data_IF_807061215509
#
_entry.id   IF_807061215509
#
_cell.length_a   1.000
_cell.length_b   1.000
_cell.length_c   1.000
_cell.angle_alpha   90.00
_cell.angle_beta   90.00
_cell.angle_gamma   90.00
#
_symmetry.space_group_name_H-M   'P 1'
#
loop_
_entity.id
_entity.type
_entity.pdbx_description
1 polymer ?
#
# COMPACT_ATOMS: atom_id res chain seq x y z
N UNK A 1 35.03 -3.91 17.46
CA UNK A 1 33.58 -3.23 17.03
C UNK A 1 33.29 -4.14 15.61
N UNK A 2 32.48 -4.97 15.56
CA UNK A 2 31.83 -5.22 14.44
C UNK A 2 31.44 -4.57 13.27
N UNK A 3 32.48 -4.85 12.06
CA UNK A 3 31.59 -4.34 11.15
C UNK A 3 30.59 -5.30 10.08
N UNK A 4 29.48 -4.52 10.24
CA UNK A 4 28.08 -4.87 9.68
C UNK A 4 27.69 -4.82 8.03
N UNK A 5 28.65 -4.41 7.44
CA UNK A 5 28.44 -4.49 6.06
C UNK A 5 27.07 -4.04 4.95
N UNK A 6 26.52 -3.13 5.79
CA UNK A 6 24.74 -2.45 5.05
C UNK A 6 24.99 -2.96 3.08
N UNK A 7 23.77 -3.30 3.00
CA UNK A 7 23.64 -2.90 1.14
C UNK A 7 22.04 -3.14 1.32
N UNK A 8 22.17 -2.22 0.06
CA UNK A 8 20.24 -2.10 0.02
C UNK A 8 20.36 -3.00 -1.33
N UNK A 9 19.00 -3.50 -0.92
CA UNK A 9 18.38 -4.57 -2.22
C UNK A 9 16.97 -4.11 -2.56
N UNK A 10 16.66 -4.15 -3.74
CA UNK A 10 15.60 -4.17 -4.51
C UNK A 10 14.71 -5.32 -4.34
N UNK A 11 13.89 -5.30 -4.13
CA UNK A 11 12.74 -6.26 -3.52
C UNK A 11 11.60 -5.79 -4.39
N UNK A 12 10.83 -6.14 -5.87
CA UNK A 12 9.61 -5.59 -6.66
C UNK A 12 8.73 -6.70 -6.68
N UNK A 13 8.92 -8.20 -6.41
CA UNK A 13 7.81 -9.02 -6.51
C UNK A 13 7.92 -9.78 -5.46
N UNK A 14 6.53 -10.60 -4.56
CA UNK A 14 6.47 -11.51 -3.61
C UNK A 14 7.89 -12.62 -3.63
N UNK A 15 7.83 -13.07 -4.56
CA UNK A 15 8.86 -13.92 -5.50
C UNK A 15 10.28 -13.51 -5.13
N UNK A 16 10.36 -12.42 -5.07
CA UNK A 16 11.88 -11.79 -5.02
C UNK A 16 12.01 -11.50 -3.15
N UNK A 17 11.23 -11.09 -2.90
CA UNK A 17 11.10 -11.40 -1.48
C UNK A 17 11.26 -12.87 -0.90
N UNK A 18 10.53 -13.65 -1.28
CA UNK A 18 10.60 -15.01 -1.06
C UNK A 18 11.74 -15.35 -0.95
N UNK A 19 12.54 -15.23 -2.25
CA UNK A 19 13.62 -15.85 -2.69
C UNK A 19 14.97 -14.85 -1.61
N UNK A 20 14.83 -13.88 -1.46
CA UNK A 20 16.12 -12.97 -0.74
C UNK A 20 15.53 -13.55 1.40
N UNK A 21 14.56 -14.06 1.53
CA UNK A 21 13.99 -14.40 2.90
C UNK A 21 14.72 -15.25 3.25
N UNK A 22 14.22 -16.26 2.41
CA UNK A 22 14.49 -17.90 1.96
C UNK A 22 16.19 -18.11 2.33
N UNK A 23 16.74 -16.91 1.43
CA UNK A 23 18.51 -17.30 1.82
C UNK A 23 19.12 -16.53 2.95
N UNK A 24 18.03 -16.25 4.01
CA UNK A 24 18.75 -15.62 5.26
C UNK A 24 18.40 -16.94 6.13
N UNK A 25 17.91 -18.34 5.57
CA UNK A 25 17.52 -18.81 6.58
C UNK A 25 16.23 -18.97 7.48
N UNK A 26 15.09 -18.09 7.80
CA UNK A 26 14.11 -17.85 8.44
C UNK A 26 13.05 -19.36 8.03
N UNK A 27 12.42 -19.55 9.19
CA UNK A 27 11.25 -20.34 9.40
C UNK A 27 10.54 -19.92 8.18
N UNK A 28 10.39 -21.65 7.11
CA UNK A 28 9.72 -21.62 6.13
C UNK A 28 7.96 -21.36 6.42
N UNK A 29 7.26 -21.55 7.80
CA UNK A 29 6.29 -20.90 7.80
C UNK A 29 5.98 -19.36 8.07
N UNK A 30 7.23 -18.60 7.94
CA UNK A 30 7.30 -17.13 8.05
C UNK A 30 7.75 -16.37 7.22
N UNK A 31 7.87 -16.91 6.28
CA UNK A 31 8.08 -16.77 5.06
C UNK A 31 7.24 -15.73 4.44
N UNK A 32 5.63 -16.92 3.70
CA UNK A 32 4.09 -16.15 3.68
C UNK A 32 4.30 -15.00 3.83
N UNK A 33 4.47 -15.13 5.57
CA UNK A 33 3.79 -13.72 6.38
C UNK A 33 4.50 -12.98 6.27
N UNK A 34 6.00 -12.72 5.70
CA UNK A 34 6.79 -11.47 5.56
C UNK A 34 6.44 -11.07 4.57
N UNK A 35 7.10 -11.85 3.46
CA UNK A 35 7.01 -11.64 2.05
C UNK A 35 6.09 -10.23 1.59
N UNK A 36 4.88 -10.35 1.91
CA UNK A 36 4.45 -9.02 1.70
C UNK A 36 4.54 -7.43 2.82
N UNK A 37 5.04 -7.46 3.38
CA UNK A 37 6.19 -6.61 4.29
C UNK A 37 6.98 -5.86 3.21
N UNK A 38 7.48 -6.59 2.41
CA UNK A 38 9.03 -6.19 1.45
C UNK A 38 8.81 -5.83 0.27
N UNK A 39 7.26 -6.06 -0.26
CA UNK A 39 7.26 -5.49 -1.65
C UNK A 39 6.73 -4.26 -1.27
N UNK A 40 7.46 -2.76 -1.69
CA UNK A 40 6.23 -1.80 -1.88
C UNK A 40 6.26 -0.92 -3.24
N UNK A 41 4.89 -0.44 -3.36
CA UNK A 41 4.14 0.02 -4.44
C UNK A 41 3.69 1.26 -4.12
N UNK A 42 3.75 2.23 -5.17
CA UNK A 42 3.46 3.60 -5.21
C UNK A 42 2.08 3.68 -6.23
N UNK A 43 0.56 3.80 -5.82
CA UNK A 43 -0.23 4.09 -6.87
C UNK A 43 -0.94 5.38 -6.76
N UNK A 44 -0.33 5.62 -7.81
CA UNK A 44 -1.25 6.98 -8.25
C UNK A 44 -2.96 7.12 -8.78
N UNK A 45 -3.88 7.69 -7.97
CA UNK A 45 -4.82 8.06 -8.17
C UNK A 45 -5.60 9.11 -8.76
N UNK A 46 -5.60 9.12 -9.87
CA UNK A 46 -7.01 10.22 -10.55
C UNK A 46 -8.14 10.58 -10.01
N UNK A 47 -8.83 11.69 -10.20
CA UNK A 47 -10.30 11.73 -10.01
C UNK A 47 -10.64 11.87 -8.97
N UNK A 48 -10.05 11.66 -7.42
CA UNK A 48 -10.98 11.32 -6.07
C UNK A 48 -11.38 12.17 -5.56
N UNK A 49 -13.06 12.34 -5.28
CA UNK A 49 -13.44 13.24 -4.37
C UNK A 49 -12.45 13.37 -3.27
N UNK A 50 -12.42 14.49 -2.72
CA UNK A 50 -11.54 15.15 -1.31
C UNK A 50 -12.19 14.08 0.01
N UNK A 51 -13.06 14.24 0.02
CA UNK A 51 -13.70 13.56 1.09
C UNK A 51 -13.01 12.17 1.24
N UNK A 52 -13.20 11.65 0.03
CA UNK A 52 -12.30 9.94 -0.20
C UNK A 52 -10.93 10.08 -0.41
N UNK A 53 -10.58 11.35 -0.69
CA UNK A 53 -8.93 11.44 -0.20
C UNK A 53 -8.61 11.31 1.16
N UNK A 54 -9.25 12.11 1.98
CA UNK A 54 -8.99 12.03 3.42
C UNK A 54 -9.28 10.67 4.04
N UNK A 55 -10.61 9.81 3.93
CA UNK A 55 -10.74 8.95 4.28
C UNK A 55 -9.60 7.79 3.82
N UNK A 56 -9.26 7.74 2.70
CA UNK A 56 -8.11 6.61 2.26
C UNK A 56 -6.98 6.91 2.84
N UNK A 57 -6.30 8.40 3.28
CA UNK A 57 -5.24 8.66 3.70
C UNK A 57 -5.45 8.13 5.46
N UNK A 58 -6.64 8.40 5.90
CA UNK A 58 -6.65 8.04 7.53
C UNK A 58 -6.70 6.47 7.56
N UNK A 59 -7.31 5.89 6.68
CA UNK A 59 -7.28 4.20 6.77
C UNK A 59 -5.77 4.16 6.53
N UNK A 60 -4.98 4.33 5.29
CA UNK A 60 -3.59 4.04 5.50
C UNK A 60 -2.75 4.61 6.54
N UNK A 61 -3.13 6.02 6.92
CA UNK A 61 -2.31 5.86 8.09
C UNK A 61 -2.53 5.08 9.25
N UNK A 62 -3.66 4.50 9.66
CA UNK A 62 -4.00 3.64 10.83
C UNK A 62 -3.36 2.04 10.44
N UNK A 63 -2.96 1.85 9.67
CA UNK A 63 -2.47 0.79 9.04
C UNK A 63 -0.73 0.82 8.60
N UNK A 64 -0.44 1.85 9.24
CA UNK A 64 1.12 2.12 8.88
C UNK A 64 1.58 2.88 7.25
N UNK A 65 0.60 2.83 6.80
CA UNK A 65 1.16 3.57 5.07
C UNK A 65 1.33 5.13 4.60
N UNK A 66 1.04 5.45 3.76
CA UNK A 66 1.08 7.25 3.67
C UNK A 66 0.06 7.10 2.34
N UNK A 67 -0.53 8.45 2.43
CA UNK A 67 -0.79 8.59 0.92
C UNK A 67 -0.90 10.16 1.23
N UNK A 68 -0.48 10.63 -0.16
CA UNK A 68 0.12 12.44 -0.88
C UNK A 68 -1.37 12.31 -1.09
N UNK A 69 -1.59 13.92 -0.47
CA UNK A 69 -3.41 14.33 -1.32
C UNK A 69 -2.48 15.83 -0.92
N UNK A 70 -3.41 16.81 -1.91
CA UNK A 70 -3.03 17.63 -1.96
C UNK A 70 -3.32 19.05 -0.57
N UNK A 71 -3.00 19.95 -0.33
CA UNK A 71 -2.70 20.71 0.31
C UNK A 71 -4.31 21.23 0.80
N UNK A 72 -4.87 21.72 -0.61
CA UNK A 72 -6.30 22.62 -0.49
C UNK A 72 -7.27 21.69 -0.73
N UNK A 73 -6.97 20.10 0.09
CA UNK A 73 -7.76 18.91 -0.04
C UNK A 73 -8.68 19.35 1.13
N UNK A 74 -8.94 20.67 2.00
CA UNK A 74 -9.71 20.90 3.16
C UNK A 74 -11.01 22.26 2.46
N UNK A 75 -9.96 22.69 1.54
CA UNK A 75 -11.06 23.50 1.22
C UNK A 75 -11.57 23.94 -0.13
N UNK A 76 -11.54 22.91 -1.09
CA UNK A 76 -12.35 22.66 -2.24
C UNK A 76 -12.83 21.18 -1.97
N UNK A 77 -14.13 21.44 -1.76
CA UNK A 77 -14.58 20.46 -1.44
C UNK A 77 -14.97 19.94 -2.74
N UNK A 78 -15.66 20.42 -3.93
CA UNK A 78 -16.27 20.31 -4.72
C UNK A 78 -15.09 20.05 -6.33
N UNK A 79 -13.86 19.90 -5.66
CA UNK A 79 -12.71 19.63 -7.03
C UNK A 79 -12.55 18.38 -6.91
N UNK A 80 -12.51 17.47 -7.47
CA UNK A 80 -11.84 16.08 -7.76
C UNK A 80 -10.33 16.17 -7.74
N UNK A 81 -9.59 15.14 -7.05
CA UNK A 81 -7.79 15.35 -6.64
C UNK A 81 -7.48 14.36 -7.00
N UNK A 82 -6.03 14.28 -6.97
CA UNK A 82 -4.80 13.62 -7.74
C UNK A 82 -4.19 12.96 -5.96
N UNK A 83 -4.37 11.52 -5.98
CA UNK A 83 -3.69 11.28 -4.44
C UNK A 83 -2.39 10.13 -5.08
N UNK A 84 -1.84 9.97 -4.10
CA UNK A 84 -0.41 9.01 -4.40
C UNK A 84 -0.49 8.13 -3.11
N UNK A 85 -0.89 7.16 -2.98
CA UNK A 85 -0.74 6.08 -1.94
C UNK A 85 0.60 5.45 -2.41
N UNK A 86 1.58 5.09 -0.68
CA UNK A 86 2.17 4.27 -0.65
C UNK A 86 2.50 3.19 0.20
N UNK A 87 2.77 2.20 0.28
CA UNK A 87 2.98 1.57 0.91
C UNK A 87 3.67 -0.05 0.44
N UNK A 88 3.50 -0.93 1.46
CA UNK A 88 3.88 -2.45 1.04
C UNK A 88 2.72 -3.11 0.74
N UNK A 89 2.59 -4.46 0.02
CA UNK A 89 1.40 -5.05 -0.21
C UNK A 89 0.02 -5.87 0.71
N UNK A 90 1.41 -5.72 1.95
CA UNK A 90 0.62 -6.07 3.51
C UNK A 90 0.04 -4.86 3.20
N UNK A 91 -0.26 -3.73 3.49
CA UNK A 91 -0.58 -2.14 3.64
C UNK A 91 -1.94 -2.02 2.22
N UNK A 92 -1.93 -2.37 1.40
CA UNK A 92 -2.44 -2.67 0.13
C UNK A 92 -3.60 -3.74 0.47
N UNK A 93 -3.45 -5.08 1.02
CA UNK A 93 -4.39 -5.43 1.16
C UNK A 93 -5.25 -5.20 2.56
N UNK A 94 -4.69 -4.77 3.47
CA UNK A 94 -5.55 -4.33 4.82
C UNK A 94 -6.27 -3.07 4.02
N UNK A 95 -5.87 -1.96 3.70
CA UNK A 95 -6.64 -1.10 2.71
C UNK A 95 -7.59 -1.16 2.15
N UNK A 96 -7.55 -2.43 1.13
CA UNK A 96 -8.83 -2.67 -0.01
C UNK A 96 -9.91 -3.41 0.95
N UNK A 97 -9.58 -4.11 2.38
CA UNK A 97 -10.20 -4.40 3.41
C UNK A 97 -11.05 -3.35 4.11
N UNK A 98 -10.47 -2.35 4.36
CA UNK A 98 -11.02 -1.23 5.06
C UNK A 98 -12.28 -0.35 4.26
N UNK A 99 -11.59 -0.38 2.78
CA UNK A 99 -12.13 0.62 1.85
C UNK A 99 -13.57 -0.51 1.35
N UNK A 100 -13.37 -1.71 1.58
CA UNK A 100 -14.74 -2.53 1.24
C UNK A 100 -15.59 -2.37 2.37
N UNK A 101 -15.53 -1.85 3.73
CA UNK A 101 -16.80 -1.38 4.43
C UNK A 101 -17.44 -0.01 4.28
N UNK A 102 -16.63 0.40 3.41
CA UNK A 102 -17.08 2.44 3.34
C UNK A 102 -18.35 2.36 2.57
N UNK A 103 -19.19 3.37 1.84
CA UNK A 103 -20.25 3.33 1.40
C UNK A 103 -19.82 3.07 -0.49
N UNK A 104 -20.57 3.21 -1.38
CA UNK A 104 -20.39 2.68 -2.37
C UNK A 104 -19.70 3.11 -3.32
N UNK A 105 -19.06 4.94 -3.29
CA UNK A 105 -18.09 5.65 -4.32
C UNK A 105 -16.51 4.48 -3.58
N UNK A 106 -16.55 4.66 -2.27
CA UNK A 106 -15.23 4.27 -1.59
C UNK A 106 -15.25 2.56 -1.96
N UNK A 107 -16.06 2.13 -2.51
CA UNK A 107 -16.06 0.32 -2.37
C UNK A 107 -15.36 0.54 -3.95
N UNK A 108 -15.50 1.36 -4.82
CA UNK A 108 -15.46 1.32 -6.47
C UNK A 108 -13.92 1.51 -6.21
N UNK A 109 -13.23 2.33 -5.66
CA UNK A 109 -11.49 3.13 -5.42
C UNK A 109 -10.71 1.40 -4.96
N UNK A 110 -12.25 0.66 -4.09
CA UNK A 110 -10.82 -0.42 -3.93
C UNK A 110 -11.39 -1.36 -4.60
N UNK A 111 -12.27 -1.88 -5.06
CA UNK A 111 -12.12 -3.16 -6.44
C UNK A 111 -11.16 -2.36 -7.70
N UNK A 112 -11.42 -1.25 -8.03
CA UNK A 112 -10.00 -0.85 -8.47
C UNK A 112 -8.62 -0.95 -8.43
N UNK A 113 -8.17 -0.44 -7.07
CA UNK A 113 -6.94 -1.23 -5.98
C UNK A 113 -6.71 -2.73 -6.21
N UNK A 114 -8.03 -3.29 -5.76
CA UNK A 114 -7.70 -4.85 -5.82
C UNK A 114 -7.14 -5.55 -7.69
N UNK A 115 -7.91 -4.75 -8.64
CA UNK A 115 -8.40 -5.22 -9.76
C UNK A 115 -6.46 -5.20 -10.46
N UNK A 116 -5.93 -4.31 -9.68
CA UNK A 116 -4.56 -3.30 -10.56
C UNK A 116 -3.46 -4.27 -9.49
N UNK A 117 -3.42 -4.93 -8.64
CA UNK A 117 -2.67 -5.70 -7.42
C UNK A 117 -3.15 -7.33 -8.03
N UNK A 118 -4.02 -7.74 -8.41
CA UNK A 118 -4.68 -8.83 -8.55
C UNK A 118 -3.42 -9.53 -9.10
N UNK A 119 -2.24 -9.77 -9.97
CA UNK A 119 -1.55 -10.11 -9.95
C UNK A 119 -0.33 -10.59 -9.17
N UNK A 120 0.04 -9.40 -8.13
CA UNK A 120 0.88 -9.34 -7.16
C UNK A 120 0.48 -9.50 -5.68
N UNK A 121 -0.26 -10.88 -5.46
CA UNK A 121 -1.05 -11.55 -4.35
C UNK A 121 -0.80 -12.68 -4.01
#
# INVERSE_FOLDING_TARGET
MSKHNPAAIEIKTLEDARKEIKKIGCDPNSIEIMAPKAVFKTILLENVHPTDAIIIKQDMLSIGGEVAIPMDVFENKEKNCRILIMGTLRHFRELVDKLNRHYPRIKNISNELENLLREEW
#
